data_IF_276304556014
#
_entry.id   IF_276304556014
#
_cell.length_a   1.000
_cell.length_b   1.000
_cell.length_c   1.000
_cell.angle_alpha   90.00
_cell.angle_beta   90.00
_cell.angle_gamma   90.00
#
_symmetry.space_group_name_H-M   'P 1'
#
loop_
_entity.id
_entity.type
_entity.pdbx_description
1 polymer ?
#
# COMPACT_ATOMS: atom_id res chain seq x y z
N UNK A 1 -4.03 -6.50 14.59
CA UNK A 1 -3.22 -5.29 14.17
C UNK A 1 -4.40 -4.25 13.23
N UNK A 2 -4.64 -2.68 13.32
CA UNK A 2 -4.80 -2.35 12.04
C UNK A 2 -3.55 -1.76 11.14
N UNK A 3 -3.60 -2.12 10.79
CA UNK A 3 -2.46 -1.70 9.07
C UNK A 3 -3.01 -0.78 8.00
N UNK A 4 -2.07 -0.12 7.82
CA UNK A 4 -2.27 0.67 6.19
C UNK A 4 -1.79 0.35 5.37
N UNK A 5 -1.85 -0.45 4.33
CA UNK A 5 -1.39 -1.10 3.16
C UNK A 5 -1.28 -0.66 2.42
N UNK A 6 0.13 -0.33 1.30
CA UNK A 6 0.50 0.17 0.50
C UNK A 6 0.31 -1.05 -1.21
N UNK A 7 0.51 -1.04 -1.99
CA UNK A 7 0.13 -2.08 -3.04
C UNK A 7 1.41 -2.85 -3.18
N UNK A 8 2.60 -2.35 -2.88
CA UNK A 8 4.32 -3.12 -2.51
C UNK A 8 3.73 -4.83 -1.67
N UNK A 9 2.77 -4.73 -0.56
CA UNK A 9 2.48 -5.68 -0.16
C UNK A 9 1.28 -6.41 -0.73
N UNK A 10 0.20 -5.80 -1.61
CA UNK A 10 -0.42 -6.76 -2.17
C UNK A 10 0.08 -7.32 -3.55
N UNK A 11 0.61 -6.79 -3.82
CA UNK A 11 1.40 -7.42 -5.14
C UNK A 11 2.53 -8.83 -4.66
N UNK A 12 3.42 -8.53 -3.23
CA UNK A 12 4.39 -9.34 -2.95
C UNK A 12 3.13 -11.02 -3.11
N UNK A 13 2.05 -10.84 -2.11
CA UNK A 13 1.33 -11.93 -2.30
C UNK A 13 0.88 -12.43 -3.27
N UNK A 14 -0.30 -11.82 -4.27
CA UNK A 14 -0.87 -11.78 -5.91
C UNK A 14 0.58 -12.26 -6.83
N UNK A 15 2.06 -11.43 -6.75
CA UNK A 15 2.59 -12.16 -7.83
C UNK A 15 3.73 -13.49 -6.87
N UNK A 16 3.15 -14.08 -5.67
CA UNK A 16 4.26 -15.01 -5.18
C UNK A 16 5.31 -14.72 -4.65
N UNK A 17 5.53 -13.16 -4.46
CA UNK A 17 7.28 -12.85 -4.29
C UNK A 17 7.48 -13.54 -2.97
N UNK A 18 8.85 -13.64 -2.75
CA UNK A 18 9.77 -13.97 -1.66
C UNK A 18 9.57 -13.00 -0.51
N UNK A 19 9.42 -12.95 0.53
CA UNK A 19 9.74 -12.11 1.59
C UNK A 19 8.16 -11.15 1.90
N UNK A 20 7.43 -11.97 1.49
CA UNK A 20 5.58 -11.82 1.72
C UNK A 20 5.91 -10.92 3.29
N UNK A 21 5.03 -10.18 3.76
CA UNK A 21 4.57 -9.61 5.39
C UNK A 21 4.51 -11.20 5.90
N UNK A 22 4.86 -11.34 7.13
CA UNK A 22 4.72 -12.77 8.24
C UNK A 22 3.89 -11.97 8.76
N UNK A 23 3.23 -10.59 9.01
CA UNK A 23 2.38 -10.72 9.48
C UNK A 23 1.24 -9.69 9.56
N UNK A 24 0.94 -10.40 7.80
CA UNK A 24 -0.30 -10.57 7.11
C UNK A 24 -1.46 -10.65 7.68
N UNK A 25 -1.43 -12.38 8.75
CA UNK A 25 -2.61 -12.57 9.06
C UNK A 25 -2.68 -12.46 10.58
N UNK A 26 -2.24 -11.20 11.15
CA UNK A 26 -2.63 -9.99 12.34
C UNK A 26 -3.16 -9.46 11.89
N UNK A 27 -3.38 -8.83 10.71
CA UNK A 27 -4.12 -7.86 10.25
C UNK A 27 -5.18 -7.73 10.28
N UNK A 28 -6.28 -7.39 11.50
CA UNK A 28 -7.71 -7.24 11.60
C UNK A 28 -8.60 -6.38 10.82
N UNK A 29 -7.43 -5.00 10.69
CA UNK A 29 -8.14 -4.43 9.99
C UNK A 29 -7.33 -3.35 8.77
N UNK A 30 -7.24 -3.58 7.47
CA UNK A 30 -6.15 -3.21 6.61
C UNK A 30 -7.02 -2.07 5.99
N UNK A 31 -6.49 -0.87 6.07
CA UNK A 31 -6.89 0.63 6.01
C UNK A 31 -5.50 0.55 4.07
N UNK A 32 -6.17 1.19 3.24
CA UNK A 32 -5.36 1.81 1.53
C UNK A 32 -5.94 3.02 1.11
N UNK A 33 -5.40 3.51 0.66
CA UNK A 33 -5.99 5.03 -0.41
C UNK A 33 -6.50 4.01 -1.27
N UNK A 34 -7.46 4.69 -1.90
CA UNK A 34 -7.63 4.04 -3.47
C UNK A 34 -6.95 4.10 -4.25
N UNK A 35 -5.79 4.49 -3.79
CA UNK A 35 -4.56 4.68 -5.15
C UNK A 35 -4.08 3.19 -5.87
N UNK A 36 -4.45 2.29 -4.31
CA UNK A 36 -3.62 0.69 -4.74
C UNK A 36 -4.18 -0.32 -5.31
N UNK A 37 -5.52 0.33 -6.11
CA UNK A 37 -6.32 -0.23 -7.37
C UNK A 37 -5.54 -0.29 -8.14
N UNK A 38 -5.40 1.12 -9.02
CA UNK A 38 -4.85 1.49 -10.20
C UNK A 38 -2.83 0.80 -10.14
N UNK A 39 -2.36 1.08 -9.15
CA UNK A 39 -1.07 0.94 -9.11
C UNK A 39 -0.90 -1.04 -9.41
N UNK A 40 -1.95 -1.75 -8.28
CA UNK A 40 -1.44 -3.13 -8.39
C UNK A 40 -2.00 -3.63 -10.24
N UNK A 41 -3.07 -3.36 -10.01
CA UNK A 41 -3.52 -3.46 -11.58
C UNK A 41 -3.02 -3.02 -12.94
N UNK A 42 -1.74 -2.03 -12.35
CA UNK A 42 -0.83 -1.68 -13.70
C UNK A 42 0.37 -1.82 -13.51
N UNK A 43 0.95 -2.86 -12.63
CA UNK A 43 2.11 -3.51 -12.11
C UNK A 43 1.50 -4.70 -12.91
N UNK A 44 0.35 -5.21 -12.74
CA UNK A 44 0.15 -6.35 -13.54
C UNK A 44 0.24 -6.41 -15.20
N UNK A 45 -0.54 -5.18 -15.17
CA UNK A 45 -0.52 -5.05 -17.16
C UNK A 45 0.65 -4.93 -17.31
N UNK A 46 1.96 -4.39 -16.48
CA UNK A 46 3.47 -4.59 -17.37
C UNK A 46 3.93 -5.45 -17.39
N UNK A 47 3.90 -6.39 -16.26
CA UNK A 47 4.12 -7.50 -16.00
C UNK A 47 3.48 -8.21 -17.57
N UNK A 48 2.47 -8.37 -17.39
CA UNK A 48 1.81 -8.84 -18.85
C UNK A 48 2.73 -8.89 -19.94
N UNK A 49 2.68 -7.52 -20.15
CA UNK A 49 3.46 -7.24 -21.53
C UNK A 49 5.23 -7.39 -21.12
N UNK A 50 6.16 -7.42 -20.28
CA UNK A 50 7.40 -7.48 -20.35
C UNK A 50 7.71 -9.00 -19.92
N UNK A 51 6.72 -9.54 -19.01
CA UNK A 51 6.98 -11.06 -18.67
C UNK A 51 6.37 -12.29 -19.75
N UNK A 52 5.74 -11.62 -20.74
CA UNK A 52 4.77 -12.95 -21.15
C UNK A 52 3.83 -13.32 -20.67
N UNK A 53 3.58 -13.10 -19.66
CA UNK A 53 2.48 -13.82 -18.80
C UNK A 53 0.95 -14.18 -19.73
N UNK A 54 0.97 -15.58 -19.38
CA UNK A 54 -0.18 -16.12 -20.00
C UNK A 54 -1.47 -15.18 -19.94
N UNK A 55 -3.00 -15.53 -20.64
CA UNK A 55 -4.28 -14.83 -20.12
C UNK A 55 -4.61 -15.96 -19.20
N UNK A 56 -4.60 -16.66 -18.66
CA UNK A 56 -4.94 -17.47 -17.48
C UNK A 56 -3.91 -16.80 -16.41
N UNK A 57 -2.83 -16.67 -16.24
CA UNK A 57 -2.06 -16.31 -15.45
C UNK A 57 -2.33 -15.10 -15.25
N UNK A 58 -2.65 -13.92 -16.08
CA UNK A 58 -3.13 -12.60 -15.50
C UNK A 58 -4.54 -12.63 -14.97
N UNK A 59 -5.75 -13.56 -15.41
CA UNK A 59 -7.00 -13.69 -15.03
C UNK A 59 -6.55 -13.76 -13.81
N UNK A 60 -5.47 -15.14 -13.21
CA UNK A 60 -5.59 -15.69 -11.51
C UNK A 60 -5.07 -14.82 -10.91
N UNK A 61 -4.12 -13.71 -11.51
CA UNK A 61 -3.52 -12.68 -10.67
C UNK A 61 -4.23 -11.87 -10.53
N UNK A 62 -4.92 -11.12 -10.94
CA UNK A 62 -6.15 -9.84 -11.41
C UNK A 62 -7.37 -10.66 -10.37
N UNK A 63 -7.76 -11.73 -10.42
CA UNK A 63 -8.60 -11.90 -9.01
C UNK A 63 -8.28 -12.02 -8.20
N UNK A 64 -6.74 -12.50 -7.69
CA UNK A 64 -6.35 -12.48 -6.66
C UNK A 64 -5.72 -10.74 -5.66
N UNK A 65 -5.70 -9.98 -6.82
CA UNK A 65 -5.99 -8.47 -6.39
C UNK A 65 -7.01 -7.85 -6.33
N UNK A 66 -7.69 -8.46 -6.97
CA UNK A 66 -9.53 -7.97 -6.70
C UNK A 66 -9.87 -8.54 -5.28
N UNK A 67 -9.53 -9.26 -5.00
CA UNK A 67 -10.05 -10.01 -3.74
C UNK A 67 -9.05 -9.22 -2.38
N UNK A 68 -7.95 -9.79 -2.45
CA UNK A 68 -7.20 -8.70 -1.57
C UNK A 68 -7.75 -7.16 -1.31
N UNK A 69 -7.85 -6.19 -2.49
CA UNK A 69 -8.58 -4.62 -2.08
C UNK A 69 -9.67 -4.90 -1.85
N UNK A 70 -10.86 -6.00 -2.11
CA UNK A 70 -12.04 -6.10 -1.19
C UNK A 70 -11.84 -6.24 -0.14
N UNK A 71 -11.10 -6.63 0.21
CA UNK A 71 -11.02 -7.26 2.45
C UNK A 71 -10.28 -5.81 2.75
N UNK A 72 -9.75 -4.72 1.96
CA UNK A 72 -9.67 -3.84 3.12
C UNK A 72 -10.62 -2.35 2.80
N UNK A 73 -10.21 -1.52 3.51
CA UNK A 73 -11.19 -0.16 4.01
C UNK A 73 -10.47 0.68 2.75
N UNK A 74 -10.71 1.18 1.68
CA UNK A 74 -10.44 2.17 0.57
C UNK A 74 -10.10 3.61 1.73
N UNK A 75 -9.21 4.53 1.74
CA UNK A 75 -9.74 5.77 1.68
C UNK A 75 -9.89 6.45 0.49
N UNK A 76 -10.86 7.47 0.31
CA UNK A 76 -10.65 8.05 -1.28
C UNK A 76 -9.87 9.40 -1.59
N UNK A 77 -9.19 9.40 -2.60
CA UNK A 77 -8.10 10.43 -2.93
C UNK A 77 -9.08 11.84 -3.06
N UNK A 78 -9.24 12.41 -2.01
CA UNK A 78 -10.07 13.99 -2.12
C UNK A 78 -8.79 15.01 -2.14
N UNK A 79 -9.31 16.24 -2.16
CA UNK A 79 -8.65 17.60 -1.98
C UNK A 79 -7.85 18.05 -0.78
N UNK A 80 -8.60 17.00 0.34
CA UNK A 80 -7.42 17.26 1.79
C UNK A 80 -6.56 15.97 1.52
N UNK A 81 -6.64 15.05 1.41
CA UNK A 81 -5.06 14.24 0.94
C UNK A 81 -4.56 14.55 0.08
N UNK A 82 -5.15 15.41 -1.22
CA UNK A 82 -3.86 15.82 -2.24
C UNK A 82 -2.96 16.89 -1.68
N UNK A 83 -3.94 17.99 -0.85
CA UNK A 83 -3.09 19.18 -0.06
C UNK A 83 -2.12 18.79 0.99
N UNK A 84 -2.50 17.89 1.56
CA UNK A 84 -1.53 17.11 2.64
C UNK A 84 -0.49 16.57 2.12
N UNK A 85 -0.54 15.97 1.10
CA UNK A 85 0.34 15.10 0.01
C UNK A 85 1.23 16.07 -0.83
N UNK A 86 1.01 17.34 -0.92
CA UNK A 86 1.74 18.43 -1.78
C UNK A 86 2.58 19.35 -0.73
N UNK A 87 2.56 19.19 1.23
CA UNK A 87 3.03 19.77 1.99
C UNK A 87 4.30 18.67 2.20
N UNK A 88 5.03 19.65 2.94
CA UNK A 88 7.01 19.00 3.23
C UNK A 88 6.56 17.79 3.53
N UNK A 89 7.59 17.04 3.12
CA UNK A 89 7.63 15.62 3.47
C UNK A 89 9.38 15.35 4.38
N UNK A 90 9.20 14.80 5.41
CA UNK A 90 10.49 14.66 6.21
C UNK A 90 11.43 13.92 5.04
N UNK A 91 11.29 13.06 4.30
CA UNK A 91 11.78 12.14 3.62
C UNK A 91 11.79 12.87 2.15
N UNK A 92 12.64 12.26 1.21
CA UNK A 92 12.17 12.06 -0.19
C UNK A 92 11.50 10.63 -0.49
N UNK A 93 10.26 11.74 -0.92
CA UNK A 93 9.11 10.63 -1.01
C UNK A 93 8.97 11.00 -2.90
N UNK A 94 7.95 9.79 -3.54
CA UNK A 94 7.43 9.93 -4.71
C UNK A 94 6.16 10.91 -4.40
N UNK A 95 5.53 11.21 -5.62
CA UNK A 95 4.06 11.30 -5.37
C UNK A 95 3.31 10.30 -5.10
N UNK A 96 3.10 9.28 -5.66
CA UNK A 96 2.25 8.24 -4.95
C UNK A 96 2.30 7.87 -3.58
N UNK A 97 4.00 7.83 -3.25
CA UNK A 97 4.37 7.46 -1.49
C UNK A 97 3.96 8.74 -0.83
N UNK A 98 3.94 9.72 -1.34
CA UNK A 98 3.20 10.43 -0.33
C UNK A 98 2.03 10.78 0.00
N UNK A 99 1.34 10.76 -1.23
CA UNK A 99 -0.47 10.21 -1.24
C UNK A 99 -0.91 8.82 -0.20
N UNK A 100 0.01 7.84 -0.71
CA UNK A 100 0.33 6.66 0.59
C UNK A 100 -0.02 7.81 2.25
N UNK A 101 1.45 8.35 2.29
CA UNK A 101 1.23 8.35 3.60
C UNK A 101 0.74 9.69 4.43
N UNK A 102 0.36 10.68 3.52
CA UNK A 102 -1.08 11.51 3.70
C UNK A 102 -2.22 10.93 4.08
N UNK A 103 -2.67 9.97 3.19
CA UNK A 103 -3.80 9.30 3.69
C UNK A 103 -3.50 8.37 4.93
N UNK A 104 -2.26 7.49 4.89
CA UNK A 104 -2.55 7.51 6.33
C UNK A 104 -2.60 8.02 7.72
N UNK A 105 -1.91 8.83 7.67
CA UNK A 105 -1.47 10.34 8.66
C UNK A 105 -3.09 10.75 9.02
N UNK A 106 -3.39 11.24 7.58
CA UNK A 106 -4.82 11.45 7.88
C UNK A 106 -6.29 10.72 8.38
N UNK A 107 -6.06 9.44 8.50
CA UNK A 107 -6.87 8.87 8.79
C UNK A 107 -6.94 8.06 10.23
N UNK A 108 -5.35 8.39 10.80
CA UNK A 108 -5.14 7.99 11.78
C UNK A 108 -5.28 9.50 12.45
N UNK A 109 -5.14 10.25 12.16
CA UNK A 109 -6.12 11.78 12.87
C UNK A 109 -6.94 11.85 13.22
N UNK A 110 -7.63 10.92 12.17
CA UNK A 110 -9.62 11.23 12.17
C UNK A 110 -9.94 10.23 13.09
N UNK A 111 -9.15 9.35 13.59
CA UNK A 111 -9.99 7.77 13.74
C UNK A 111 -9.15 7.54 15.39
N UNK A 112 -8.11 8.08 15.71
CA UNK A 112 -7.10 8.07 16.77
C UNK A 112 -6.68 6.98 17.23
N UNK A 113 -6.62 5.98 16.06
CA UNK A 113 -6.54 4.19 15.75
C UNK A 113 -4.86 4.19 15.94
N UNK A 114 -4.12 3.21 16.66
CA UNK A 114 -2.78 2.73 16.48
C UNK A 114 -2.65 1.95 15.23
N UNK A 115 -2.30 2.92 14.47
CA UNK A 115 -2.18 2.63 13.02
C UNK A 115 -0.70 2.02 12.28
N UNK A 116 -0.30 0.71 11.96
CA UNK A 116 0.75 0.10 11.37
C UNK A 116 1.29 0.69 9.83
N UNK A 117 1.77 1.05 9.53
CA UNK A 117 2.61 0.82 7.77
C UNK A 117 3.06 -0.08 7.54
N UNK A 118 2.03 -0.71 6.70
CA UNK A 118 2.77 -2.52 6.40
C UNK A 118 2.93 -1.64 4.43
N UNK A 119 4.48 -1.87 4.47
CA UNK A 119 4.93 -1.68 3.24
C UNK A 119 6.28 -2.49 2.79
N UNK A 120 6.73 -2.62 1.93
CA UNK A 120 7.72 -3.42 1.52
C UNK A 120 8.80 -2.22 0.62
N UNK A 121 8.45 -0.91 0.49
CA UNK A 121 8.89 0.70 0.00
C UNK A 121 10.11 0.80 1.18
N UNK A 122 11.30 0.84 1.00
CA UNK A 122 12.17 1.68 2.14
C UNK A 122 11.93 3.02 1.91
N UNK A 123 11.89 4.05 1.26
CA UNK A 123 11.38 5.48 1.65
C UNK A 123 9.90 5.75 1.82
N UNK A 124 9.29 4.98 1.86
CA UNK A 124 7.97 5.36 2.54
C UNK A 124 7.52 4.48 3.84
N UNK A 125 8.52 3.20 4.24
CA UNK A 125 8.36 3.07 5.47
C UNK A 125 9.93 4.28 6.45
N UNK A 126 10.73 4.86 5.85
CA UNK A 126 11.30 5.86 6.15
C UNK A 126 10.46 7.01 6.87
N UNK A 127 9.43 7.16 6.08
CA UNK A 127 8.83 8.78 5.89
C UNK A 127 7.51 8.21 7.27
N UNK A 128 6.96 7.14 7.10
CA UNK A 128 6.05 6.75 7.61
C UNK A 128 6.84 6.90 9.34
N UNK A 129 8.16 6.42 8.92
CA UNK A 129 9.05 6.21 10.57
C UNK A 129 8.68 7.77 11.04
N UNK A 130 8.91 8.46 10.06
CA UNK A 130 9.61 9.95 10.62
C UNK A 130 8.35 10.37 11.54
N UNK A 131 7.05 10.72 10.67
CA UNK A 131 5.52 10.85 11.34
C UNK A 131 5.52 10.13 12.32
N UNK A 132 5.92 9.47 12.93
CA UNK A 132 6.04 8.56 14.28
C UNK A 132 4.74 7.19 14.07
N UNK A 133 5.02 6.72 12.96
CA UNK A 133 3.95 5.13 12.33
C UNK A 133 4.75 4.07 12.89
N UNK A 134 4.40 3.15 13.57
CA UNK A 134 5.48 2.18 13.46
C UNK A 134 5.19 0.85 11.80
N UNK A 135 6.15 0.50 12.23
CA UNK A 135 6.27 0.10 10.13
C UNK A 135 6.41 -1.58 10.68
N UNK A 136 5.82 -2.23 9.51
CA UNK A 136 6.52 -3.69 9.03
C UNK A 136 6.35 -3.56 7.45
N UNK A 137 7.48 -4.73 7.11
CA UNK A 137 7.68 -5.26 5.69
C UNK A 137 8.95 -4.89 5.26
N UNK A 138 9.70 -4.20 6.09
CA UNK A 138 11.19 -3.66 5.58
C UNK A 138 11.92 -4.37 6.48
N UNK A 139 13.08 -5.35 5.92
CA UNK A 139 13.76 -5.62 6.54
C UNK A 139 14.48 -4.19 6.98
N UNK A 140 15.02 -4.45 8.63
CA UNK A 140 16.13 -3.42 9.33
C UNK A 140 17.32 -3.27 8.92
#
# INVERSE_FOLDING_TARGET
MIAYVDASVLLRVALGQPNALPEWRQIDRGISSALVMPECLRTLDRLRLRAALSDAEVATRRATILTLIAALELVEIDSVVLDRAAQPMPTELGTLDAIHLATAILWKDATHADLIMATHDTALALGAQAHGLHVAGVTR
#
